data_IF_614174090101
#
_entry.id   IF_614174090101
#
_cell.length_a   1.000
_cell.length_b   1.000
_cell.length_c   1.000
_cell.angle_alpha   90.00
_cell.angle_beta   90.00
_cell.angle_gamma   90.00
#
_symmetry.space_group_name_H-M   'P 1'
#
loop_
_entity.id
_entity.type
_entity.pdbx_description
1 polymer ?
#
# COMPACT_ATOMS: atom_id res chain seq x y z
N UNK A 1 -8.34 32.99 27.59
CA UNK A 1 -9.40 33.50 25.98
C UNK A 1 -9.11 32.36 25.15
N UNK A 2 -10.04 31.22 24.82
CA UNK A 2 -9.99 30.43 23.82
C UNK A 2 -10.85 31.04 22.58
N UNK A 3 -9.91 31.31 21.57
CA UNK A 3 -10.10 31.93 20.32
C UNK A 3 -10.92 30.35 19.76
N UNK A 4 -12.30 30.94 19.61
CA UNK A 4 -13.63 29.94 19.01
C UNK A 4 -13.04 29.59 17.42
N UNK A 5 -12.31 28.70 16.66
CA UNK A 5 -12.07 28.65 15.34
C UNK A 5 -13.51 28.15 14.83
N UNK A 6 -13.49 29.15 13.92
CA UNK A 6 -14.93 28.62 12.95
C UNK A 6 -14.71 27.79 12.16
N UNK A 7 -15.94 26.82 12.07
CA UNK A 7 -15.77 25.79 11.36
C UNK A 7 -15.61 25.66 10.22
N UNK A 8 -15.65 27.19 8.95
CA UNK A 8 -15.40 27.52 8.12
C UNK A 8 -13.66 27.04 7.60
N UNK A 9 -13.27 28.24 9.14
CA UNK A 9 -11.60 27.98 9.04
C UNK A 9 -11.03 26.28 8.93
N UNK A 10 -11.57 25.53 9.77
CA UNK A 10 -11.23 24.07 9.43
C UNK A 10 -11.72 23.44 8.30
N UNK A 11 -12.74 23.45 7.47
CA UNK A 11 -13.22 23.25 6.38
C UNK A 11 -11.97 23.62 5.00
N UNK A 12 -11.42 25.15 5.35
CA UNK A 12 -10.24 25.37 4.27
C UNK A 12 -8.57 25.05 4.33
N UNK A 13 -8.47 25.09 6.05
CA UNK A 13 -7.74 23.91 5.92
C UNK A 13 -7.09 22.36 5.66
N UNK A 14 -8.60 21.69 5.67
CA UNK A 14 -8.39 20.61 5.17
C UNK A 14 -8.56 20.18 3.45
N UNK A 15 -9.34 20.67 2.99
CA UNK A 15 -9.44 21.60 1.55
C UNK A 15 -7.93 21.48 1.30
N UNK A 16 -7.15 22.65 1.76
CA UNK A 16 -5.33 22.67 1.57
C UNK A 16 -4.98 21.53 1.93
N UNK A 17 -5.03 20.73 2.91
CA UNK A 17 -4.65 19.43 2.84
C UNK A 17 -4.69 18.47 2.07
N UNK A 18 -6.31 18.35 1.32
CA UNK A 18 -6.36 17.19 0.13
C UNK A 18 -5.65 17.59 -0.94
N UNK A 19 -5.51 19.20 -0.92
CA UNK A 19 -5.00 19.81 -2.28
C UNK A 19 -3.40 19.66 -2.23
N UNK A 20 -2.55 19.61 -1.25
CA UNK A 20 -1.32 19.15 -0.85
C UNK A 20 -1.35 17.70 -0.72
N UNK A 21 -1.86 16.99 -0.68
CA UNK A 21 -2.15 15.39 -1.22
C UNK A 21 -2.10 15.37 -2.01
N UNK A 22 -2.99 15.66 -3.06
CA UNK A 22 -2.93 15.91 -4.03
C UNK A 22 -1.77 16.32 -5.08
N UNK A 23 -1.05 17.13 -4.91
CA UNK A 23 0.57 17.47 -5.05
C UNK A 23 1.59 16.79 -5.28
N UNK A 24 1.78 15.92 -3.85
CA UNK A 24 2.62 14.85 -3.65
C UNK A 24 2.49 13.38 -4.12
N UNK A 25 0.92 13.49 -4.45
CA UNK A 25 0.24 11.81 -5.36
C UNK A 25 0.96 12.08 -6.83
N UNK A 26 0.68 12.96 -7.19
CA UNK A 26 0.67 13.40 -8.87
C UNK A 26 2.07 13.62 -9.18
N UNK A 27 3.05 14.25 -8.09
CA UNK A 27 4.64 14.03 -8.52
C UNK A 27 5.05 12.77 -8.02
N UNK A 28 4.37 12.15 -6.89
CA UNK A 28 5.15 10.65 -6.75
C UNK A 28 5.07 9.48 -7.77
N UNK A 29 4.00 9.69 -8.26
CA UNK A 29 3.66 8.86 -9.14
C UNK A 29 3.81 8.87 -10.54
N UNK A 30 4.43 10.52 -10.91
CA UNK A 30 4.76 10.47 -12.00
C UNK A 30 6.36 10.30 -11.51
N UNK A 31 7.15 10.64 -11.09
CA UNK A 31 8.47 10.28 -10.69
C UNK A 31 8.83 8.46 -10.45
N UNK A 32 7.67 7.95 -10.21
CA UNK A 32 7.79 6.30 -9.92
C UNK A 32 7.96 6.19 -11.64
N UNK A 33 6.82 6.69 -12.23
CA UNK A 33 6.94 6.40 -14.05
C UNK A 33 7.77 6.73 -14.65
N UNK A 34 8.68 7.76 -14.09
CA UNK A 34 9.70 7.74 -14.74
C UNK A 34 11.04 7.05 -14.33
N UNK A 35 11.08 6.75 -13.41
CA UNK A 35 11.92 5.70 -13.24
C UNK A 35 11.44 4.37 -13.07
N UNK A 36 10.36 3.90 -13.20
CA UNK A 36 10.33 2.60 -13.74
C UNK A 36 9.57 1.94 -14.97
N UNK A 37 8.48 3.17 -15.44
CA UNK A 37 7.79 2.53 -16.40
C UNK A 37 9.15 2.98 -18.27
N UNK A 38 9.79 4.07 -17.97
CA UNK A 38 10.49 4.51 -18.72
C UNK A 38 11.66 3.93 -18.79
N UNK A 39 11.80 2.82 -17.63
CA UNK A 39 13.37 1.87 -17.55
C UNK A 39 13.30 0.47 -18.70
N UNK A 40 13.68 0.47 -19.52
CA UNK A 40 14.10 -1.54 -19.63
C UNK A 40 14.09 -2.32 -18.37
N UNK A 41 13.61 -3.46 -18.97
CA UNK A 41 13.76 -4.94 -17.88
C UNK A 41 14.86 -4.23 -17.12
N UNK A 42 16.10 -5.24 -17.98
CA UNK A 42 17.63 -4.91 -17.59
C UNK A 42 18.05 -3.90 -16.52
N UNK A 43 17.26 -2.87 -16.87
CA UNK A 43 18.49 -1.47 -16.02
C UNK A 43 17.02 -1.56 -14.50
N UNK A 44 15.92 -2.24 -14.84
CA UNK A 44 15.24 -2.83 -13.63
C UNK A 44 15.61 -3.32 -12.69
N UNK A 45 16.02 -4.40 -13.42
CA UNK A 45 16.48 -6.08 -12.71
C UNK A 45 17.95 -5.41 -11.94
N UNK A 46 18.78 -4.46 -12.25
CA UNK A 46 19.98 -4.03 -12.13
C UNK A 46 19.98 -2.88 -11.02
N UNK A 47 18.64 -2.41 -10.34
CA UNK A 47 18.38 -1.60 -9.66
C UNK A 47 17.30 -2.19 -8.45
N UNK A 48 17.30 -3.93 -8.56
CA UNK A 48 16.96 -4.75 -7.42
C UNK A 48 15.71 -4.24 -7.45
N UNK A 49 14.77 -3.64 -8.69
CA UNK A 49 13.21 -3.14 -8.22
C UNK A 49 12.63 -4.12 -9.21
N UNK A 50 12.86 -4.93 -9.75
CA UNK A 50 12.29 -6.15 -10.87
C UNK A 50 12.90 -7.12 -10.60
N UNK A 51 12.36 -8.47 -10.52
CA UNK A 51 12.88 -10.29 -11.21
C UNK A 51 11.97 -10.24 -12.03
N UNK A 52 13.38 -10.92 -13.20
CA UNK A 52 12.86 -11.38 -14.15
C UNK A 52 14.62 -12.50 -15.13
N UNK A 53 14.28 -13.58 -15.28
CA UNK A 53 12.87 -14.49 -15.08
C UNK A 53 12.54 -14.75 -13.55
N UNK A 54 11.46 -15.31 -13.23
CA UNK A 54 11.18 -15.83 -11.99
C UNK A 54 10.42 -16.90 -12.22
N UNK A 55 10.57 -17.79 -11.38
CA UNK A 55 9.56 -19.14 -11.37
C UNK A 55 8.44 -18.74 -10.49
N UNK A 56 7.22 -19.12 -10.90
CA UNK A 56 6.02 -19.48 -10.15
C UNK A 56 5.61 -20.65 -9.25
N UNK A 57 5.91 -21.30 -7.40
CA UNK A 57 6.21 -22.21 -7.35
C UNK A 57 5.04 -22.19 -6.50
N UNK A 58 4.55 -23.00 -5.00
CA UNK A 58 3.65 -23.11 -4.12
C UNK A 58 2.64 -22.47 -4.16
N UNK A 59 1.43 -21.96 -4.29
CA UNK A 59 0.54 -21.24 -3.83
C UNK A 59 -0.26 -22.09 -2.54
N UNK A 60 -0.51 -21.16 -1.61
CA UNK A 60 -1.84 -21.98 -0.26
C UNK A 60 -2.00 -20.48 0.20
N UNK A 61 -3.07 -20.88 1.15
CA UNK A 61 -3.84 -19.77 2.42
C UNK A 61 -2.41 -19.24 3.67
N UNK A 62 -2.25 -18.02 3.73
CA UNK A 62 -1.48 -18.24 4.83
C UNK A 62 -2.42 -17.86 6.49
N UNK A 63 -1.69 -17.95 7.68
CA UNK A 63 -2.25 -17.23 8.41
C UNK A 63 -3.44 -16.37 8.58
N UNK A 64 -3.37 -15.26 7.60
CA UNK A 64 -4.66 -14.62 7.58
C UNK A 64 -5.80 -14.77 6.62
N UNK A 65 -5.49 -16.31 6.37
CA UNK A 65 -6.53 -16.37 5.39
C UNK A 65 -6.50 -16.22 4.31
N UNK A 66 -5.15 -15.61 3.52
CA UNK A 66 -4.84 -14.70 2.08
C UNK A 66 -4.27 -15.68 1.64
N UNK A 67 -4.52 -15.44 0.22
CA UNK A 67 -3.74 -16.11 -1.01
C UNK A 67 -2.74 -15.77 -1.15
N UNK A 68 -1.74 -17.08 -0.90
CA UNK A 68 -0.11 -16.22 -1.80
C UNK A 68 0.25 -17.41 -2.67
N UNK A 69 1.40 -16.67 -3.34
CA UNK A 69 2.28 -17.68 -4.53
C UNK A 69 3.74 -17.54 -3.69
N UNK A 70 4.56 -18.30 -4.02
CA UNK A 70 5.93 -18.38 -3.87
C UNK A 70 6.69 -17.87 -5.60
N UNK A 71 7.46 -17.22 -5.25
CA UNK A 71 7.76 -16.89 -6.63
C UNK A 71 9.58 -17.30 -5.89
N UNK A 72 10.67 -17.64 -7.20
CA UNK A 72 12.23 -17.48 -6.97
C UNK A 72 12.52 -16.91 -8.28
N UNK A 73 13.69 -16.04 -8.05
CA UNK A 73 14.09 -15.21 -8.89
C UNK A 73 15.36 -16.31 -9.73
N UNK A 74 15.48 -16.30 -11.01
CA UNK A 74 16.32 -17.24 -11.62
C UNK A 74 17.62 -16.86 -11.92
N UNK A 75 17.89 -15.81 -12.32
CA UNK A 75 18.51 -14.94 -12.99
C UNK A 75 19.45 -13.70 -11.50
N UNK A 76 20.18 -13.37 -12.04
CA UNK A 76 20.90 -12.04 -11.11
C UNK A 76 20.45 -12.15 -10.04
N UNK A 77 20.55 -13.14 -9.31
CA UNK A 77 20.99 -13.82 -7.92
C UNK A 77 21.58 -12.78 -6.52
N UNK A 78 22.58 -11.95 -7.41
CA UNK A 78 24.22 -11.49 -6.97
C UNK A 78 23.30 -10.19 -6.68
N UNK A 79 22.26 -9.58 -7.17
CA UNK A 79 21.66 -8.34 -7.11
C UNK A 79 21.37 -8.01 -5.74
N UNK A 80 21.30 -6.98 -5.22
CA UNK A 80 20.65 -7.03 -3.91
C UNK A 80 19.16 -6.15 -4.58
N UNK A 81 18.08 -5.89 -3.97
CA UNK A 81 16.54 -6.11 -4.56
C UNK A 81 15.96 -4.92 -2.96
N UNK A 82 15.40 -3.99 -3.78
CA UNK A 82 14.62 -3.18 -2.85
C UNK A 82 12.86 -3.33 -2.66
N UNK A 83 12.95 -4.97 -2.80
CA UNK A 83 11.56 -5.50 -2.12
C UNK A 83 11.28 -5.41 -0.59
N UNK A 84 10.15 -5.08 -0.15
CA UNK A 84 10.30 -4.77 1.52
C UNK A 84 8.54 -5.56 1.37
N UNK A 85 8.37 -6.28 2.66
CA UNK A 85 6.97 -6.42 3.55
C UNK A 85 6.24 -5.26 3.19
N UNK A 86 4.96 -5.91 2.10
CA UNK A 86 3.86 -4.96 2.29
C UNK A 86 3.91 -3.85 1.05
N UNK A 87 5.00 -4.03 0.41
CA UNK A 87 5.25 -3.11 -0.89
C UNK A 87 4.32 -3.96 -2.32
N UNK A 88 3.47 -2.93 -3.22
CA UNK A 88 3.08 -3.55 -3.96
C UNK A 88 3.84 -3.40 -4.92
N UNK A 89 3.29 -5.15 -5.99
CA UNK A 89 4.11 -5.59 -6.87
C UNK A 89 3.03 -5.79 -8.10
N UNK A 90 3.62 -5.46 -9.43
CA UNK A 90 2.77 -6.46 -10.65
C UNK A 90 3.16 -7.53 -11.38
N UNK A 91 2.67 -8.39 -11.95
CA UNK A 91 3.63 -9.59 -12.68
C UNK A 91 3.71 -9.00 -13.88
N UNK A 92 4.06 -9.06 -15.00
CA UNK A 92 4.05 -9.21 -16.49
C UNK A 92 4.73 -10.76 -16.52
N UNK A 93 5.19 -10.78 -18.34
CA UNK A 93 5.27 -11.58 -19.02
C UNK A 93 6.00 -10.66 -20.26
N UNK A 94 6.91 -11.32 -20.90
CA UNK A 94 8.00 -10.85 -21.82
C UNK A 94 7.39 -11.90 -23.22
N UNK A 95 7.00 -11.40 -24.25
CA UNK A 95 7.44 -11.75 -25.67
C UNK A 95 8.45 -12.11 -26.22
N UNK A 96 8.66 -12.96 -27.51
CA UNK A 96 9.73 -13.08 -27.92
C UNK A 96 10.49 -11.74 -28.95
N UNK A 97 9.93 -10.58 -28.76
CA UNK A 97 9.55 -9.63 -29.46
C UNK A 97 10.39 -8.77 -28.44
N UNK A 98 10.49 -8.87 -27.11
CA UNK A 98 10.81 -7.71 -26.15
C UNK A 98 10.07 -7.27 -25.31
N UNK A 99 8.36 -7.41 -25.96
CA UNK A 99 7.44 -6.56 -25.67
C UNK A 99 6.46 -7.50 -24.49
N UNK A 100 6.48 -6.29 -22.83
CA UNK A 100 6.05 -6.79 -21.79
C UNK A 100 4.51 -6.55 -22.02
N UNK A 101 3.62 -7.66 -21.26
CA UNK A 101 2.41 -7.51 -21.49
C UNK A 101 2.39 -7.65 -19.67
N UNK A 102 1.72 -7.03 -18.93
CA UNK A 102 1.36 -6.78 -17.49
C UNK A 102 0.05 -7.61 -17.20
N UNK A 103 0.09 -7.96 -16.15
CA UNK A 103 -1.04 -8.80 -15.73
C UNK A 103 -2.33 -7.33 -15.20
N UNK A 104 -3.57 -7.78 -15.34
CA UNK A 104 -4.58 -6.58 -15.05
C UNK A 104 -4.88 -6.50 -13.62
N UNK A 105 -3.89 -6.75 -12.68
CA UNK A 105 -4.34 -7.06 -10.89
C UNK A 105 -2.97 -6.54 -10.27
N UNK A 106 -2.61 -6.55 -9.18
CA UNK A 106 -1.78 -5.62 -8.32
C UNK A 106 -1.65 -6.93 -7.56
N UNK A 107 -0.75 -6.99 -6.53
CA UNK A 107 -0.44 -7.66 -5.32
C UNK A 107 0.55 -7.61 -4.65
N UNK A 108 0.85 -8.22 -3.71
CA UNK A 108 1.42 -6.94 -2.19
C UNK A 108 2.59 -8.26 -1.72
N UNK A 109 3.68 -7.88 -1.61
CA UNK A 109 5.09 -9.14 -0.78
C UNK A 109 4.55 -9.03 0.48
N UNK A 110 4.64 -10.09 0.91
CA UNK A 110 3.77 -11.09 2.47
C UNK A 110 5.23 -11.29 2.94
N UNK A 111 6.40 -11.39 2.57
CA UNK A 111 7.71 -11.81 2.51
C UNK A 111 8.86 -12.26 1.60
N UNK A 112 9.67 -11.33 1.90
CA UNK A 112 11.30 -11.48 0.97
C UNK A 112 12.15 -12.15 1.87
N UNK A 113 13.19 -13.05 0.93
CA UNK A 113 14.21 -13.44 1.75
C UNK A 113 15.50 -13.30 -0.05
N UNK A 114 16.37 -13.34 0.05
CA UNK A 114 17.48 -13.07 -1.15
C UNK A 114 17.06 -13.61 -2.11
N UNK A 115 16.32 -14.66 -2.99
CA UNK A 115 15.66 -15.42 -3.86
C UNK A 115 15.00 -15.79 -3.87
N UNK A 116 13.98 -15.76 -3.01
CA UNK A 116 12.22 -16.16 -2.69
C UNK A 116 11.35 -15.10 -2.09
N UNK A 117 10.43 -14.39 -3.02
CA UNK A 117 9.14 -13.84 -2.48
C UNK A 117 7.97 -14.53 -2.35
N UNK A 118 7.13 -13.95 -1.13
CA UNK A 118 6.32 -15.03 -1.14
C UNK A 118 5.22 -13.41 -1.31
N UNK A 119 3.83 -13.68 -2.24
CA UNK A 119 3.17 -12.43 -2.85
C UNK A 119 2.06 -12.91 -2.37
N UNK A 120 1.36 -11.81 -1.91
CA UNK A 120 -0.20 -12.00 -1.62
C UNK A 120 -1.06 -11.64 -2.66
N UNK A 121 -1.92 -12.68 -2.87
CA UNK A 121 -2.88 -12.38 -4.52
C UNK A 121 -4.27 -11.42 -4.33
N UNK A 122 -4.52 -10.90 -4.88
CA UNK A 122 -5.88 -10.46 -4.80
C UNK A 122 -7.34 -11.70 -5.23
N UNK A 123 -6.88 -12.63 -5.89
CA UNK A 123 -7.76 -13.34 -6.08
C UNK A 123 -7.53 -14.50 -6.26
N UNK A 124 -8.46 -15.88 -6.84
CA UNK A 124 -8.06 -17.31 -7.41
C UNK A 124 -7.85 -16.58 -8.92
N UNK A 125 -8.43 -16.31 -9.32
CA UNK A 125 -8.54 -15.76 -10.98
C UNK A 125 -7.12 -15.17 -11.41
N UNK A 126 -6.74 -14.40 -10.37
CA UNK A 126 -5.15 -13.67 -10.54
C UNK A 126 -3.94 -15.09 -10.71
N UNK A 127 -4.04 -15.91 -9.60
CA UNK A 127 -3.11 -17.13 -9.11
C UNK A 127 -3.39 -18.50 -11.08
N UNK A 128 -4.75 -18.22 -11.46
CA UNK A 128 -5.11 -19.07 -12.57
C UNK A 128 -4.06 -17.98 -13.86
N UNK A 129 -4.29 -16.75 -13.75
CA UNK A 129 -3.56 -15.94 -14.89
C UNK A 129 -1.98 -16.29 -14.69
N UNK A 130 -1.48 -16.68 -13.71
CA UNK A 130 0.14 -16.51 -13.42
C UNK A 130 0.08 -17.82 -13.79
N UNK A 131 -0.19 -19.24 -13.97
CA UNK A 131 0.02 -20.38 -13.89
C UNK A 131 -0.24 -20.86 -15.04
N UNK A 132 -1.50 -20.16 -16.12
CA UNK A 132 -1.81 -20.31 -17.21
C UNK A 132 -1.23 -19.84 -18.42
N UNK A 133 0.27 -19.00 -17.88
CA UNK A 133 0.99 -18.61 -18.64
C UNK A 133 2.52 -19.55 -19.02
N UNK A 134 2.95 -19.26 -20.42
CA UNK A 134 3.60 -20.12 -20.99
C UNK A 134 5.26 -19.39 -21.06
N UNK A 135 4.74 -17.75 -21.23
CA UNK A 135 5.87 -17.05 -21.58
C UNK A 135 6.89 -16.78 -20.01
N UNK A 136 7.82 -16.32 -19.99
CA UNK A 136 8.94 -15.83 -19.08
C UNK A 136 8.02 -14.82 -18.10
N UNK A 137 8.10 -15.35 -16.87
CA UNK A 137 7.01 -14.52 -15.65
C UNK A 137 8.02 -13.34 -15.28
N UNK A 138 7.83 -12.43 -15.12
CA UNK A 138 8.24 -11.28 -14.19
C UNK A 138 7.57 -10.78 -13.22
N UNK A 139 8.61 -10.26 -12.03
CA UNK A 139 7.69 -9.28 -11.00
C UNK A 139 8.52 -7.97 -10.83
N UNK A 140 8.14 -6.73 -10.22
CA UNK A 140 8.30 -5.24 -10.33
C UNK A 140 7.65 -4.64 -9.38
N UNK A 141 8.44 -3.70 -8.89
CA UNK A 141 7.35 -3.02 -8.04
C UNK A 141 6.19 -2.15 -8.74
N UNK A 142 5.41 -1.85 -8.40
CA UNK A 142 4.64 -0.89 -8.45
C UNK A 142 3.91 0.10 -7.78
N UNK A 143 3.19 1.21 -8.06
CA UNK A 143 3.36 2.31 -7.23
C UNK A 143 2.19 2.12 -6.24
N UNK A 144 2.06 2.34 -5.18
CA UNK A 144 1.51 2.35 -3.88
C UNK A 144 -0.02 3.26 -4.50
N UNK A 145 -1.28 3.22 -4.97
CA UNK A 145 -1.72 3.64 -5.24
C UNK A 145 -3.32 3.65 -4.21
N UNK A 146 -2.97 2.67 -3.44
CA UNK A 146 -4.16 2.28 -2.06
C UNK A 146 -4.06 3.33 -0.99
N UNK A 147 -2.64 3.13 -0.73
CA UNK A 147 -2.64 4.23 0.26
C UNK A 147 -3.21 5.39 0.23
N UNK A 148 -2.68 6.32 -0.89
CA UNK A 148 -3.32 7.60 -1.72
C UNK A 148 -4.98 7.55 -1.79
N UNK A 149 -5.31 6.68 -1.78
CA UNK A 149 -6.44 6.15 -2.46
C UNK A 149 -7.77 6.65 -0.86
N UNK A 150 -6.63 5.82 0.17
CA UNK A 150 -7.48 5.57 1.55
C UNK A 150 -7.45 6.91 2.38
N UNK A 151 -6.47 7.55 1.70
CA UNK A 151 -5.85 9.06 2.41
C UNK A 151 -6.86 10.21 1.85
N UNK A 152 -6.93 9.88 0.56
CA UNK A 152 -8.07 11.45 0.04
C UNK A 152 -9.59 10.73 0.70
N UNK A 153 -9.67 9.08 0.82
CA UNK A 153 -11.49 8.73 1.42
C UNK A 153 -11.30 9.26 2.96
N UNK A 154 -10.64 9.29 3.59
CA UNK A 154 -10.29 9.46 5.04
C UNK A 154 -10.70 11.06 4.77
N UNK A 155 -10.02 12.02 3.92
CA UNK A 155 -10.24 13.51 4.35
C UNK A 155 -11.57 13.54 3.36
N UNK A 156 -11.87 13.17 2.77
CA UNK A 156 -13.14 13.44 1.90
C UNK A 156 -14.10 12.94 2.99
N UNK A 157 -14.36 11.93 3.67
CA UNK A 157 -15.43 11.82 5.29
C UNK A 157 -15.29 12.59 5.98
N UNK A 158 -14.33 12.86 6.49
CA UNK A 158 -14.45 14.16 7.41
C UNK A 158 -14.52 15.81 7.10
N UNK A 159 -14.46 15.68 5.64
CA UNK A 159 -15.18 17.26 5.06
C UNK A 159 -16.53 17.19 4.77
N UNK A 160 -17.20 15.79 4.27
CA UNK A 160 -18.32 15.82 4.32
C UNK A 160 -19.19 15.59 5.71
N UNK A 161 -18.33 15.34 7.04
CA UNK A 161 -19.11 14.50 8.23
C UNK A 161 -20.02 15.59 8.68
N UNK A 162 -21.03 15.62 8.76
CA UNK A 162 -22.25 16.73 9.53
C UNK A 162 -23.05 16.16 10.46
N UNK A 163 -22.97 16.97 12.03
CA UNK A 163 -24.29 15.76 12.99
C UNK A 163 -23.61 14.62 13.28
N UNK A 164 -22.85 14.25 13.17
CA UNK A 164 -22.20 12.48 13.62
C UNK A 164 -20.91 12.68 14.46
N UNK A 165 -20.60 12.02 15.16
CA UNK A 165 -19.47 11.53 15.95
C UNK A 165 -17.78 12.46 14.72
N UNK A 166 -17.50 11.72 13.95
CA UNK A 166 -16.48 12.94 13.27
C UNK A 166 -16.46 13.98 12.95
N UNK A 167 -17.88 14.66 12.81
CA UNK A 167 -18.12 15.72 12.96
C UNK A 167 -17.46 16.63 13.81
N UNK A 168 -17.65 16.14 15.28
CA UNK A 168 -17.97 16.24 16.61
C UNK A 168 -16.21 16.29 17.00
N UNK A 169 -15.61 15.08 16.72
CA UNK A 169 -13.87 14.86 16.46
C UNK A 169 -13.45 15.59 15.70
N UNK A 170 -14.04 16.22 14.41
CA UNK A 170 -13.05 16.85 14.04
C UNK A 170 -12.88 18.39 14.44
N UNK A 171 -13.96 19.07 14.74
CA UNK A 171 -13.96 20.25 15.97
C UNK A 171 -12.93 20.12 17.35
N UNK A 172 -13.18 19.05 17.82
CA UNK A 172 -12.42 18.98 18.95
C UNK A 172 -10.86 18.86 18.56
N UNK A 173 -10.48 18.09 17.60
CA UNK A 173 -9.35 18.10 16.76
C UNK A 173 -8.81 19.65 16.56
N UNK A 174 -9.57 20.10 15.89
CA UNK A 174 -9.24 21.43 15.83
C UNK A 174 -9.13 22.48 16.14
N UNK A 175 -9.88 22.26 17.90
CA UNK A 175 -9.74 23.41 18.89
C UNK A 175 -11.10 24.27 18.80
N UNK A 176 -11.88 23.55 17.99
CA UNK A 176 -13.24 24.54 18.04
C UNK A 176 -14.18 23.90 18.75
N UNK A 177 -13.97 22.55 19.80
CA UNK A 177 -14.75 22.23 20.32
C UNK A 177 -14.26 21.84 21.21
N UNK A 178 -14.24 21.55 22.95
CA UNK A 178 -13.88 21.23 23.65
C UNK A 178 -14.28 19.63 24.01
N UNK A 179 -13.19 19.04 24.23
CA UNK A 179 -13.21 17.54 24.44
C UNK A 179 -13.77 17.31 26.42
N UNK A 180 -14.89 16.83 26.08
CA UNK A 180 -15.57 16.42 27.20
C UNK A 180 -14.42 15.05 28.06
N UNK A 181 -14.07 15.23 29.29
CA UNK A 181 -13.36 14.45 30.02
C UNK A 181 -14.30 13.74 31.09
N UNK A 182 -14.44 13.05 31.16
CA UNK A 182 -15.13 11.99 32.29
C UNK A 182 -13.68 11.32 33.41
N UNK A 183 -14.61 11.57 34.41
CA UNK A 183 -13.84 10.60 35.79
C UNK A 183 -13.68 9.17 35.67
N UNK A 184 -13.37 8.43 35.18
CA UNK A 184 -13.31 6.97 35.27
C UNK A 184 -12.88 6.01 36.37
N UNK A 185 -14.06 5.55 36.90
CA UNK A 185 -14.06 4.50 38.22
C UNK A 185 -12.67 3.58 37.43
N UNK A 186 -11.46 3.67 38.22
CA UNK A 186 -10.28 3.22 37.97
C UNK A 186 -11.11 1.45 38.02
N UNK A 187 -10.93 0.43 36.92
CA UNK A 187 -11.23 -1.03 37.12
C UNK A 187 -9.82 -1.83 36.92
N UNK A 188 -9.39 -1.74 38.42
CA UNK A 188 -8.54 -3.11 37.92
C UNK A 188 -8.78 -4.57 37.42
N UNK A 189 -8.02 -4.66 36.01
CA UNK A 189 -8.15 -5.91 35.45
C UNK A 189 -7.46 -7.01 36.09
N UNK A 190 -7.75 -8.37 36.86
CA UNK A 190 -6.44 -8.89 37.46
C UNK A 190 -6.08 -9.96 36.43
N UNK A 191 -6.04 -9.63 35.51
CA UNK A 191 -5.33 -10.58 34.50
C UNK A 191 -3.99 -9.87 33.84
N UNK A 192 -4.09 -8.43 33.88
CA UNK A 192 -3.42 -7.31 33.65
C UNK A 192 -2.15 -7.15 34.60
N UNK A 193 -0.88 -6.86 34.06
CA UNK A 193 0.13 -6.71 34.74
C UNK A 193 0.42 -5.13 35.03
N UNK A 194 1.54 -4.74 36.03
CA UNK A 194 1.26 -3.08 36.20
C UNK A 194 1.66 -2.03 35.19
N UNK A 195 2.13 -2.77 34.09
CA UNK A 195 2.67 -2.03 32.74
C UNK A 195 1.69 -1.84 31.95
N UNK A 196 0.61 -2.64 32.33
CA UNK A 196 -0.65 -2.87 30.95
C UNK A 196 -1.77 -2.05 31.56
N UNK A 197 -1.72 -1.67 32.64
CA UNK A 197 -2.67 -1.15 32.97
C UNK A 197 -2.81 0.83 33.12
#
# INVERSE_FOLDING_TARGET
MNQHIPLSNIINKLQRKELLLKLEYDYEKETFRQQTEAMGIGRKVKRGMCWYPISAGRSYYNSLNQLVVEVERQEDKDIEHVFEFGRPVCFFTQNASGQLHYFNFTATVNYVDEDRMVIVLPSADALLSIQATELQLGVQLYFDETSYRLMFEALGQVLKAKGNRLAELREIFHGSQKAETFSFGFTRFPWLNNTQE
#
